data_IF_863548860604
#
_entry.id   IF_863548860604
#
_cell.length_a   1.000
_cell.length_b   1.000
_cell.length_c   1.000
_cell.angle_alpha   90.00
_cell.angle_beta   90.00
_cell.angle_gamma   90.00
#
_symmetry.space_group_name_H-M   'P 1'
#
loop_
_entity.id
_entity.type
_entity.pdbx_description
1 polymer ?
#
# COMPACT_ATOMS: atom_id res chain seq x y z
N UNK A 1 21.23 -5.43 -9.31
CA UNK A 1 20.19 -4.50 -9.20
C UNK A 1 19.64 -4.19 -7.67
N UNK A 2 20.15 -3.47 -7.29
CA UNK A 2 19.59 -2.95 -6.17
C UNK A 2 18.31 -2.41 -5.68
N UNK A 3 17.93 -3.97 -5.25
CA UNK A 3 15.74 -3.95 -5.09
C UNK A 3 15.98 -3.38 -3.95
N UNK A 4 14.75 -1.74 -4.03
CA UNK A 4 14.52 -0.88 -3.05
C UNK A 4 14.29 -1.61 -1.51
N UNK A 5 14.44 -1.04 -0.41
CA UNK A 5 13.91 -2.05 0.55
C UNK A 5 12.35 -1.84 1.11
N UNK A 6 11.71 -2.11 1.60
CA UNK A 6 10.23 -1.73 1.68
C UNK A 6 10.07 -0.97 2.32
N UNK A 7 10.89 -0.24 3.28
CA UNK A 7 10.80 1.34 3.91
C UNK A 7 10.92 2.15 2.85
N UNK A 8 11.92 2.10 1.79
CA UNK A 8 12.11 2.92 0.57
C UNK A 8 11.00 3.27 0.33
N UNK A 9 10.27 1.74 -0.11
CA UNK A 9 8.81 1.71 -0.76
C UNK A 9 7.89 2.88 0.07
N UNK A 10 7.70 2.53 0.97
CA UNK A 10 6.39 2.79 1.95
C UNK A 10 6.78 4.17 1.85
N UNK A 11 8.18 4.61 1.99
CA UNK A 11 8.44 6.60 2.34
C UNK A 11 7.99 6.90 0.97
N UNK A 12 7.82 6.64 -0.23
CA UNK A 12 7.71 7.28 -1.58
C UNK A 12 6.46 6.91 -1.55
N UNK A 13 5.83 5.78 -0.58
CA UNK A 13 3.97 6.26 -1.17
C UNK A 13 3.79 7.78 -0.30
N UNK A 14 4.28 7.77 1.24
CA UNK A 14 4.13 8.45 1.94
C UNK A 14 4.55 9.81 1.12
N UNK A 15 5.73 10.14 0.25
CA UNK A 15 6.05 11.39 -0.12
C UNK A 15 4.77 11.90 -1.54
N UNK A 16 4.23 10.64 -2.10
CA UNK A 16 2.97 11.02 -2.74
C UNK A 16 1.68 11.41 -2.36
N UNK A 17 1.34 10.94 -0.76
CA UNK A 17 0.66 11.52 0.11
C UNK A 17 0.92 12.69 0.33
N UNK A 18 1.86 13.44 0.56
CA UNK A 18 2.59 14.70 0.96
C UNK A 18 2.21 15.42 -0.44
N UNK A 19 2.80 15.20 -1.46
CA UNK A 19 2.39 15.89 -2.57
C UNK A 19 1.27 15.81 -2.95
N UNK A 20 0.00 14.92 -2.69
CA UNK A 20 -1.31 14.89 -3.01
C UNK A 20 -1.99 16.29 -2.08
N UNK A 21 -1.37 16.14 -1.08
CA UNK A 21 -1.73 17.75 0.13
C UNK A 21 -1.57 19.08 -0.52
N UNK A 22 -0.08 19.29 -1.00
CA UNK A 22 0.10 20.08 -1.43
C UNK A 22 -0.36 20.48 -2.98
N UNK A 23 -0.87 19.67 -3.91
CA UNK A 23 -1.35 20.15 -4.89
C UNK A 23 -2.81 19.99 -5.26
N UNK A 24 -3.49 19.86 -3.74
CA UNK A 24 -5.23 19.23 -3.38
C UNK A 24 -5.61 20.61 -4.00
N UNK A 25 -5.60 21.50 -4.17
CA UNK A 25 -6.10 22.55 -4.85
C UNK A 25 -5.99 22.87 -6.32
N UNK A 26 -5.25 22.44 -6.79
CA UNK A 26 -5.30 21.77 -8.44
C UNK A 26 -5.76 21.14 -8.82
N UNK A 27 -6.10 19.98 -8.03
CA UNK A 27 -6.58 18.42 -8.45
C UNK A 27 -8.54 19.11 -9.24
N UNK A 28 -8.80 20.33 -8.50
CA UNK A 28 -10.22 20.80 -8.99
C UNK A 28 -10.34 21.44 -9.74
N UNK A 29 -9.01 22.08 -9.77
CA UNK A 29 -8.88 23.72 -10.84
C UNK A 29 -8.31 23.28 -12.32
N UNK A 30 -7.15 21.95 -12.09
CA UNK A 30 -6.36 21.48 -13.51
C UNK A 30 -6.05 20.17 -13.17
N UNK A 31 -6.75 19.22 -13.55
CA UNK A 31 -6.23 17.95 -13.41
C UNK A 31 -5.36 17.48 -14.19
N UNK A 32 -5.08 18.14 -15.17
CA UNK A 32 -4.02 17.62 -15.88
C UNK A 32 -2.70 18.00 -15.35
N UNK A 33 -2.44 19.36 -15.04
CA UNK A 33 -1.13 19.86 -14.51
C UNK A 33 -0.79 19.36 -13.20
N UNK A 34 -2.09 19.05 -12.29
CA UNK A 34 -2.29 18.12 -11.47
C UNK A 34 -1.04 17.16 -11.34
N UNK A 35 -1.45 16.25 -11.88
CA UNK A 35 -1.21 14.70 -12.92
C UNK A 35 0.11 14.97 -12.93
N UNK A 36 0.83 15.92 -13.88
CA UNK A 36 1.79 16.03 -14.21
C UNK A 36 2.78 16.52 -13.18
N UNK A 37 2.58 17.23 -12.01
CA UNK A 37 3.24 17.59 -11.24
C UNK A 37 3.32 16.34 -9.94
N UNK A 38 2.62 15.64 -9.78
CA UNK A 38 2.68 14.63 -9.19
C UNK A 38 3.22 13.52 -9.90
N UNK A 39 3.80 13.22 -10.61
CA UNK A 39 4.49 12.69 -11.38
C UNK A 39 5.94 12.75 -11.12
N UNK A 40 6.33 14.38 -11.57
CA UNK A 40 7.24 15.00 -11.40
C UNK A 40 8.00 14.95 -10.14
N UNK A 41 7.21 15.46 -8.93
CA UNK A 41 7.59 15.48 -7.70
C UNK A 41 8.34 13.87 -7.32
N UNK A 42 7.35 12.68 -7.56
CA UNK A 42 7.10 11.36 -7.33
C UNK A 42 7.54 10.80 -8.53
N UNK A 43 8.95 11.13 -9.51
CA UNK A 43 9.26 10.57 -10.47
C UNK A 43 10.34 9.27 -10.18
N UNK A 44 10.46 8.84 -9.17
CA UNK A 44 11.06 7.21 -9.01
C UNK A 44 10.02 6.36 -8.80
N UNK A 45 9.24 6.75 -7.97
CA UNK A 45 7.73 5.98 -7.63
C UNK A 45 7.19 5.46 -9.02
N UNK A 46 6.77 6.44 -9.70
CA UNK A 46 6.32 6.22 -11.22
C UNK A 46 7.60 5.76 -12.32
N UNK A 47 8.99 5.33 -12.46
CA UNK A 47 9.73 5.00 -13.64
C UNK A 47 9.66 3.07 -12.59
N UNK A 48 10.11 3.23 -11.16
CA UNK A 48 10.33 1.69 -10.53
C UNK A 48 8.99 0.92 -10.32
N UNK A 49 8.00 1.65 -10.27
CA UNK A 49 6.58 1.08 -9.44
C UNK A 49 5.24 1.79 -10.13
N UNK A 50 5.25 1.74 -11.44
CA UNK A 50 4.27 2.66 -12.16
C UNK A 50 2.56 1.77 -11.85
N UNK A 51 2.57 0.33 -11.54
CA UNK A 51 1.39 -0.06 -10.99
C UNK A 51 0.91 1.03 -10.00
N UNK A 52 2.02 0.64 -8.97
CA UNK A 52 1.43 0.95 -7.18
C UNK A 52 1.30 2.82 -7.52
N UNK A 53 2.75 3.65 -7.92
CA UNK A 53 2.01 4.91 -8.86
C UNK A 53 0.85 4.93 -9.35
N UNK A 54 0.42 4.11 -10.11
CA UNK A 54 -1.50 4.67 -10.95
C UNK A 54 -2.32 4.28 -10.19
N UNK A 55 -2.11 3.02 -8.84
CA UNK A 55 -3.18 2.65 -8.15
C UNK A 55 -3.18 3.96 -7.43
N UNK A 56 -2.50 4.17 -6.63
CA UNK A 56 -2.23 5.23 -5.32
C UNK A 56 -3.28 6.68 -6.15
N UNK A 57 -2.81 6.99 -6.89
CA UNK A 57 -3.07 7.96 -7.79
C UNK A 57 -4.78 7.78 -8.04
N UNK A 58 -5.36 6.25 -8.50
CA UNK A 58 -6.50 6.27 -8.34
C UNK A 58 -7.58 5.72 -7.29
N UNK A 59 -6.63 5.88 -6.29
CA UNK A 59 -7.67 5.68 -5.01
C UNK A 59 -7.67 4.21 -4.88
N UNK A 60 -6.92 3.60 -5.61
CA UNK A 60 -7.41 2.21 -5.89
C UNK A 60 -6.18 1.22 -4.98
N UNK A 61 -5.07 1.92 -4.38
CA UNK A 61 -4.10 1.40 -3.02
C UNK A 61 -4.99 1.18 -1.96
N UNK A 62 -5.12 0.10 -1.70
CA UNK A 62 -5.41 -1.11 -0.76
C UNK A 62 -4.77 -1.66 0.05
N UNK A 63 -5.21 -2.20 1.51
CA UNK A 63 -4.90 -3.11 2.44
C UNK A 63 -3.65 -3.73 1.90
N UNK A 64 -3.54 -4.58 0.34
CA UNK A 64 -3.32 -6.03 0.04
C UNK A 64 -1.83 -4.92 -0.17
N UNK A 65 -1.47 -3.81 -0.33
CA UNK A 65 -0.30 -3.12 -1.10
C UNK A 65 0.94 -3.62 0.51
N UNK A 66 0.13 -3.09 1.57
CA UNK A 66 1.05 -3.20 2.98
C UNK A 66 1.38 -4.38 3.50
N UNK A 67 0.28 -5.06 3.24
CA UNK A 67 0.66 -6.54 3.22
C UNK A 67 1.76 -6.78 2.35
N UNK A 68 1.64 -6.84 0.98
CA UNK A 68 2.88 -7.16 0.51
C UNK A 68 4.20 -6.46 1.07
N UNK A 69 4.11 -5.11 1.56
CA UNK A 69 5.19 -4.50 2.42
C UNK A 69 5.74 -5.06 3.29
N UNK A 70 5.00 -5.86 3.95
CA UNK A 70 5.50 -6.31 5.25
C UNK A 70 5.83 -7.99 4.92
N UNK A 71 5.27 -8.84 3.85
CA UNK A 71 6.01 -10.13 3.39
C UNK A 71 7.22 -9.08 2.97
N UNK A 72 7.49 -8.32 2.10
CA UNK A 72 8.96 -8.24 1.39
C UNK A 72 10.18 -7.81 2.66
N UNK A 73 9.89 -7.11 3.94
CA UNK A 73 10.56 -6.79 4.99
C UNK A 73 10.40 -7.89 5.77
N UNK A 74 9.98 -9.32 5.91
CA UNK A 74 10.39 -10.30 6.59
C UNK A 74 11.08 -11.15 6.06
N UNK A 75 10.87 -10.93 4.39
CA UNK A 75 12.01 -11.37 3.66
C UNK A 75 13.52 -11.02 3.92
N UNK A 76 13.43 -9.51 4.06
CA UNK A 76 14.99 -8.42 3.77
C UNK A 76 15.23 -9.19 5.36
N UNK A 77 15.03 -9.47 6.44
CA UNK A 77 14.91 -9.45 7.38
C UNK A 77 15.63 -11.32 7.47
N UNK A 78 15.23 -11.80 6.41
CA UNK A 78 15.91 -13.34 6.65
C UNK A 78 15.19 -14.21 7.30
N UNK A 79 13.47 -13.94 7.83
CA UNK A 79 12.40 -14.67 8.51
C UNK A 79 11.21 -15.17 7.79
N UNK A 80 11.17 -14.97 6.53
CA UNK A 80 10.28 -15.32 5.33
C UNK A 80 11.14 -15.67 4.51
N UNK A 81 11.35 -16.85 4.05
CA UNK A 81 12.00 -16.94 2.62
C UNK A 81 11.03 -16.81 0.92
N UNK A 82 11.56 -16.30 -0.06
CA UNK A 82 10.90 -16.17 -1.18
C UNK A 82 10.03 -17.19 -1.51
N UNK A 83 9.87 -18.17 -1.66
CA UNK A 83 9.45 -19.92 -2.19
C UNK A 83 8.24 -19.29 -0.61
N UNK A 84 8.62 -19.42 0.65
CA UNK A 84 7.20 -19.32 1.47
C UNK A 84 5.97 -17.84 1.12
N UNK A 85 7.02 -16.52 1.04
CA UNK A 85 6.11 -15.53 0.58
C UNK A 85 5.17 -15.71 -0.62
N UNK A 86 6.08 -16.46 -1.39
CA UNK A 86 5.33 -16.85 -2.92
C UNK A 86 3.86 -17.82 -2.44
N UNK A 87 4.10 -18.94 -1.69
CA UNK A 87 3.11 -19.31 -1.37
C UNK A 87 1.93 -18.57 -0.22
N UNK A 88 2.27 -17.97 0.27
CA UNK A 88 1.46 -16.70 1.28
C UNK A 88 0.45 -15.67 0.07
N UNK A 89 1.22 -15.46 -0.94
CA UNK A 89 0.60 -14.13 -1.64
C UNK A 89 -0.40 -15.26 -2.42
N UNK A 90 0.17 -16.31 -3.22
CA UNK A 90 -0.47 -17.26 -3.67
C UNK A 90 -1.98 -17.51 -3.60
N UNK A 91 -1.96 -18.39 -2.01
CA UNK A 91 -3.28 -18.34 -1.14
C UNK A 91 -4.32 -17.22 -0.97
N UNK A 92 -3.80 -15.93 -1.32
CA UNK A 92 -4.41 -14.98 -0.68
C UNK A 92 -5.14 -14.37 -2.41
N UNK A 93 -4.02 -14.31 -3.06
CA UNK A 93 -4.74 -14.43 -4.49
C UNK A 93 -5.82 -14.79 -4.90
N UNK A 94 -5.94 -16.48 -4.56
CA UNK A 94 -6.80 -17.54 -4.65
C UNK A 94 -8.30 -16.76 -3.76
N UNK A 95 -7.70 -16.74 -2.27
CA UNK A 95 -8.97 -16.71 -1.46
C UNK A 95 -9.55 -15.29 -2.13
N UNK A 96 -9.11 -14.41 -2.68
CA UNK A 96 -9.74 -13.04 -3.41
C UNK A 96 -10.57 -13.25 -4.75
N UNK A 97 -9.86 -14.16 -5.34
CA UNK A 97 -10.53 -14.11 -7.12
C UNK A 97 -11.33 -15.20 -7.11
N UNK A 98 -10.71 -16.20 -6.79
CA UNK A 98 -11.38 -17.96 -7.29
C UNK A 98 -12.15 -18.29 -6.21
N UNK A 99 -11.56 -18.35 -4.96
CA UNK A 99 -13.09 -19.12 -3.70
C UNK A 99 -14.19 -18.17 -3.60
N UNK A 100 -14.25 -16.99 -4.34
CA UNK A 100 -15.71 -16.17 -4.30
C UNK A 100 -16.18 -16.66 -5.00
N UNK A 101 -15.99 -16.66 -6.30
CA UNK A 101 -16.15 -17.57 -7.92
C UNK A 101 -16.79 -18.77 -7.51
N UNK A 102 -16.06 -19.84 -6.71
CA UNK A 102 -16.70 -21.52 -6.80
C UNK A 102 -17.51 -21.50 -5.61
N UNK A 103 -17.91 -20.83 -4.66
CA UNK A 103 -18.61 -20.63 -3.60
C UNK A 103 -20.02 -19.81 -3.73
N UNK A 104 -19.77 -18.91 -4.52
CA UNK A 104 -20.96 -17.48 -4.83
C UNK A 104 -21.18 -16.71 -3.73
N UNK A 105 -20.49 -16.52 -3.43
CA UNK A 105 -19.87 -15.57 -2.66
C UNK A 105 -19.29 -14.06 -3.00
N UNK A 106 -19.65 -13.29 -2.24
CA UNK A 106 -19.17 -11.72 -2.59
C UNK A 106 -17.49 -11.83 -1.94
N UNK A 107 -16.83 -11.40 -2.68
CA UNK A 107 -15.28 -11.01 -2.59
C UNK A 107 -15.09 -10.67 -0.88
N UNK A 108 -14.04 -10.83 -0.64
CA UNK A 108 -13.78 -10.39 1.24
C UNK A 108 -13.49 -8.85 0.58
N UNK A 109 -14.16 -7.80 1.81
CA UNK A 109 -13.92 -6.31 1.59
C UNK A 109 -12.86 -6.26 1.78
N UNK A 110 -12.00 -5.04 1.03
CA UNK A 110 -10.73 -4.99 1.57
C UNK A 110 -10.61 -3.27 1.95
N UNK A 111 -10.03 -3.10 2.73
CA UNK A 111 -9.73 -1.50 3.69
C UNK A 111 -9.06 -0.65 2.17
N UNK A 112 -9.84 0.14 2.61
CA UNK A 112 -8.87 1.00 1.17
C UNK A 112 -7.33 1.97 1.92
N UNK A 113 -6.69 2.17 1.65
CA UNK A 113 -5.23 2.44 1.71
C UNK A 113 -5.27 3.63 3.28
N UNK A 114 -5.84 4.82 2.78
CA UNK A 114 -6.62 5.69 3.57
C UNK A 114 -6.96 5.12 5.16
N UNK A 115 -7.76 3.91 5.14
CA UNK A 115 -8.83 3.69 6.13
C UNK A 115 -7.95 2.52 6.69
N UNK A 116 -7.05 1.72 6.05
CA UNK A 116 -5.67 1.35 6.99
C UNK A 116 -4.76 1.62 7.86
N UNK A 117 -3.99 2.97 6.72
CA UNK A 117 -3.40 3.54 7.55
C UNK A 117 -3.75 4.39 8.56
N UNK A 118 -5.12 4.75 8.57
CA UNK A 118 -5.41 5.72 9.86
C UNK A 118 -5.94 4.78 11.33
N UNK A 119 -6.10 3.37 11.06
CA UNK A 119 -6.31 2.29 11.89
C UNK A 119 -4.81 1.90 12.37
N UNK A 120 -4.42 1.91 11.58
CA UNK A 120 -2.79 1.30 12.18
C UNK A 120 -1.84 2.30 12.78
N UNK A 121 -2.20 3.61 12.32
CA UNK A 121 -1.20 5.09 12.97
C UNK A 121 -2.16 5.30 14.74
N UNK A 122 -3.66 4.56 14.28
CA UNK A 122 -4.39 5.01 15.76
C UNK A 122 -4.13 3.84 16.60
N UNK A 123 -3.86 2.73 16.17
CA UNK A 123 -3.43 1.53 16.89
C UNK A 123 -2.25 1.23 17.31
N UNK A 124 -1.89 2.29 16.98
CA UNK A 124 -0.07 2.77 17.39
C UNK A 124 0.14 4.12 18.32
N UNK A 125 -1.13 5.10 18.83
CA UNK A 125 -1.05 5.72 19.65
C UNK A 125 -2.01 5.63 20.91
N UNK A 126 -1.69 3.88 20.93
CA UNK A 126 -2.99 3.28 22.54
C UNK A 126 -1.49 3.09 23.41
N UNK A 127 -1.08 3.89 24.09
CA UNK A 127 -0.15 3.25 25.31
C UNK A 127 -0.85 2.38 25.79
N UNK A 128 0.03 1.38 26.30
CA UNK A 128 -0.47 0.57 27.63
C UNK A 128 -0.79 1.23 28.46
N UNK A 129 -2.68 1.34 28.81
CA UNK A 129 -2.48 1.75 30.11
C UNK A 129 -3.33 0.63 30.77
N UNK A 130 -2.12 0.02 31.60
CA UNK A 130 -2.35 -0.84 32.88
C UNK A 130 -2.57 -2.09 32.86
N UNK A 131 -1.88 -3.17 32.85
CA UNK A 131 -2.03 -4.15 34.13
C UNK A 131 -2.12 -3.86 35.23
N UNK A 132 -3.00 -3.96 36.29
CA UNK A 132 -2.88 -4.36 37.15
C UNK A 132 -4.61 -3.87 38.03
N UNK A 133 -4.85 -5.60 38.72
CA UNK A 133 -5.43 -5.89 39.78
C UNK A 133 -7.15 -5.70 39.70
#
# INVERSE_FOLDING_TARGET
>A
MTSLSAIQIQAMVRDMDESFRKYRSLKETNPALWADKIKNDNKKLFDEFPTVFNMHMNGKLDQTFFEMLQLKRKMEKGELTEDQASVIVGQKLFNKYVDPVIKKQPAPSTLSYEAYYNAQTAASSVPESKTSQ
#
